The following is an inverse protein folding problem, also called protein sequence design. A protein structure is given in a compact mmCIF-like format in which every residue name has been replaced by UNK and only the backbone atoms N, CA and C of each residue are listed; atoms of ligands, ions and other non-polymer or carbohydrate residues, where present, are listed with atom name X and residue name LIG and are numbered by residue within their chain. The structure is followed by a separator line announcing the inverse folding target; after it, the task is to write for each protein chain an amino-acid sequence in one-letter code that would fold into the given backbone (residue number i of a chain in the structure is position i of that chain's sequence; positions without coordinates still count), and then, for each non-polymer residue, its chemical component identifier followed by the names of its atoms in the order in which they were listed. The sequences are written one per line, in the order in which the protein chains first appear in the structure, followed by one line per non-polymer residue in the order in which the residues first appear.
data_IF_214106334842
#
_entry.id   IF_214106334842
#
_cell.length_a   1.000
_cell.length_b   1.000
_cell.length_c   1.000
_cell.angle_alpha   90.00
_cell.angle_beta   90.00
_cell.angle_gamma   90.00
#
_symmetry.space_group_name_H-M   'P 1'
#
loop_
_entity.id
_entity.type
_entity.pdbx_description
1 polymer ?
#
# COMPACT_ATOMS: atom_id res chain seq x y z
N UNK A 1 -15.17 14.37 -18.82
CA UNK A 1 -14.44 13.59 -17.91
C UNK A 1 -16.04 12.91 -16.48
N UNK A 2 -16.16 11.82 -16.37
CA UNK A 2 -17.09 11.83 -15.82
C UNK A 2 -16.49 11.35 -13.90
N UNK A 3 -15.23 10.54 -14.11
CA UNK A 3 -15.13 10.63 -12.84
C UNK A 3 -13.23 10.32 -12.95
N UNK A 4 -12.29 10.94 -11.86
CA UNK A 4 -11.13 10.47 -11.61
C UNK A 4 -10.74 9.69 -10.03
N UNK A 5 -9.99 9.22 -10.35
CA UNK A 5 -9.63 8.42 -8.96
C UNK A 5 -7.99 8.36 -9.38
N UNK A 6 -7.17 7.89 -8.01
CA UNK A 6 -5.92 7.75 -7.52
C UNK A 6 -5.73 6.10 -7.16
N UNK A 7 -4.47 5.70 -8.14
CA UNK A 7 -4.05 4.55 -8.04
C UNK A 7 -2.75 4.41 -7.95
N UNK A 8 -2.29 4.54 -6.38
CA UNK A 8 -0.78 3.86 -5.60
C UNK A 8 -0.62 2.63 -5.90
N UNK A 9 0.86 2.56 -5.90
CA UNK A 9 1.30 0.94 -6.23
C UNK A 9 2.39 1.15 -4.93
N UNK A 10 2.49 0.09 -4.31
CA UNK A 10 3.62 0.41 -3.28
C UNK A 10 4.96 -1.21 -3.12
N UNK A 11 5.79 -1.03 -3.39
CA UNK A 11 6.44 -1.84 -2.78
C UNK A 11 7.64 -1.46 -2.52
N UNK A 12 8.67 -2.79 -1.73
CA UNK A 12 10.00 -2.78 -0.90
C UNK A 12 10.64 -3.58 -1.47
N UNK A 13 12.18 -3.55 -1.28
CA UNK A 13 12.98 -4.43 -1.58
C UNK A 13 13.75 -4.27 -0.21
N UNK A 14 15.35 -5.16 -0.20
CA UNK A 14 16.17 -4.82 0.93
C UNK A 14 16.82 -3.37 1.53
N UNK A 15 16.58 -2.41 -0.16
CA UNK A 15 17.72 -1.57 0.14
C UNK A 15 17.02 -0.11 -0.15
N UNK A 16 15.63 -0.44 -0.36
CA UNK A 16 14.70 0.69 -1.10
C UNK A 16 13.38 0.13 -0.68
N UNK A 17 12.49 1.51 -0.59
CA UNK A 17 10.99 1.43 -0.68
C UNK A 17 10.27 2.34 -1.04
N UNK A 18 9.30 2.63 -2.20
CA UNK A 18 8.90 3.12 -3.17
C UNK A 18 7.50 3.01 -3.12
N UNK A 19 6.65 4.07 -3.86
CA UNK A 19 5.44 3.91 -4.43
C UNK A 19 5.23 4.62 -5.88
N UNK A 20 4.33 4.78 -6.51
CA UNK A 20 3.69 4.89 -7.89
C UNK A 20 2.54 5.62 -7.74
N UNK A 21 2.41 6.66 -8.26
CA UNK A 21 1.08 7.12 -8.22
C UNK A 21 -0.06 7.27 -9.85
N UNK A 22 -0.88 6.68 -10.20
CA UNK A 22 -1.54 6.83 -11.76
C UNK A 22 -2.65 7.65 -11.27
N UNK A 23 -3.16 8.16 -12.02
CA UNK A 23 -5.01 9.00 -12.13
C UNK A 23 -5.82 7.80 -13.43
N UNK A 24 -6.53 7.28 -12.92
CA UNK A 24 -7.93 6.56 -14.02
C UNK A 24 -8.87 7.60 -14.03
N UNK A 25 -9.16 7.91 -15.00
CA UNK A 25 -10.13 9.26 -15.69
C UNK A 25 -10.90 8.10 -16.14
N UNK A 26 -12.54 7.90 -16.07
CA UNK A 26 -13.66 7.39 -16.87
C UNK A 26 -14.54 8.67 -17.53
N UNK A 27 -14.50 8.22 -18.71
CA UNK A 27 -15.22 9.44 -19.46
C UNK A 27 -16.65 8.95 -19.58
N UNK A 28 -17.96 10.06 -20.40
CA UNK A 28 -19.06 9.73 -20.01
C UNK A 28 -19.10 8.52 -21.13
N UNK A 29 -18.16 8.21 -22.48
CA UNK A 29 -18.20 7.31 -23.93
C UNK A 29 -17.76 6.00 -23.27
N UNK A 30 -17.73 5.88 -22.09
CA UNK A 30 -16.88 4.40 -21.30
C UNK A 30 -15.43 4.46 -21.23
N UNK A 31 -14.85 5.33 -22.30
CA UNK A 31 -13.60 4.76 -22.13
C UNK A 31 -12.59 5.66 -20.83
N UNK A 32 -11.67 4.96 -20.49
CA UNK A 32 -11.15 4.56 -19.38
C UNK A 32 -9.53 5.10 -19.86
N UNK A 33 -8.99 6.06 -18.78
CA UNK A 33 -7.70 6.54 -19.34
C UNK A 33 -6.89 6.29 -18.10
N UNK A 34 -5.55 5.93 -18.34
CA UNK A 34 -4.67 5.78 -17.29
C UNK A 34 -3.06 6.48 -17.80
N UNK A 35 -2.90 7.24 -16.59
CA UNK A 35 -2.07 8.13 -16.30
C UNK A 35 -0.84 8.16 -15.30
N UNK A 36 -0.15 7.87 -15.96
CA UNK A 36 1.14 8.14 -14.70
C UNK A 36 1.22 9.41 -14.22
N UNK A 37 1.29 9.53 -12.88
CA UNK A 37 1.74 11.28 -12.00
C UNK A 37 2.69 11.20 -11.50
N UNK A 38 3.56 10.52 -10.76
CA UNK A 38 4.43 10.07 -9.51
C UNK A 38 4.68 9.09 -9.42
N UNK A 39 6.65 9.11 -9.29
CA UNK A 39 6.78 8.08 -8.35
C UNK A 39 7.79 8.66 -7.51
N UNK A 40 8.10 7.86 -6.26
CA UNK A 40 8.93 7.86 -5.09
C UNK A 40 9.69 6.65 -4.54
N UNK A 41 10.83 6.47 -4.62
CA UNK A 41 11.78 5.70 -4.03
C UNK A 41 12.17 6.64 -2.64
N UNK A 42 12.78 5.76 -1.63
CA UNK A 42 13.90 6.41 -0.39
C UNK A 42 14.38 4.80 -0.59
N UNK A 43 16.03 5.31 0.13
CA UNK A 43 17.21 4.21 0.21
C UNK A 43 16.66 2.96 1.62
N UNK A 44 16.68 2.15 2.04
CA UNK A 44 16.04 1.50 3.26
C UNK A 44 17.27 2.22 4.35
N UNK A 45 16.46 2.47 5.72
CA UNK A 45 17.59 3.12 6.76
C UNK A 45 18.92 2.14 6.56
N UNK A 46 19.56 2.48 7.53
CA UNK A 46 20.88 1.72 7.21
C UNK A 46 20.99 0.65 8.81
N UNK A 47 19.88 0.95 9.40
CA UNK A 47 19.98 -0.14 10.76
C UNK A 47 18.69 -1.10 10.20
N UNK A 48 19.59 -2.39 10.37
CA UNK A 48 18.54 -3.85 9.74
C UNK A 48 17.10 -3.67 9.92
N UNK A 49 16.26 -3.78 9.11
CA UNK A 49 14.71 -3.54 8.59
C UNK A 49 14.31 -4.59 7.87
N UNK A 50 13.54 -5.49 8.52
CA UNK A 50 12.74 -6.64 8.02
C UNK A 50 11.96 -6.09 6.67
N UNK A 51 11.79 -6.90 5.50
CA UNK A 51 10.67 -6.38 4.35
C UNK A 51 9.81 -5.82 4.36
N UNK A 52 8.85 -6.88 5.64
CA UNK A 52 7.72 -6.44 5.70
C UNK A 52 7.23 -4.83 6.60
N UNK A 53 8.58 -4.69 7.44
CA UNK A 53 8.62 -3.15 7.57
C UNK A 53 8.87 -1.96 6.08
N UNK A 54 9.63 -2.19 5.51
CA UNK A 54 9.98 -1.92 4.64
C UNK A 54 8.66 -1.05 3.91
N UNK A 55 8.25 -2.40 3.37
CA UNK A 55 7.19 -2.25 2.46
C UNK A 55 5.89 -1.46 3.38
N UNK A 56 5.73 -1.78 4.67
CA UNK A 56 4.85 -0.55 5.09
C UNK A 56 5.55 1.02 5.31
N UNK A 57 6.33 0.95 5.26
CA UNK A 57 7.35 2.38 5.06
C UNK A 57 6.72 2.82 3.71
N UNK A 58 6.93 2.04 2.52
CA UNK A 58 6.00 2.38 1.14
C UNK A 58 4.84 2.47 1.34
N UNK A 59 4.24 2.29 2.27
CA UNK A 59 2.83 2.65 2.27
C UNK A 59 2.32 3.71 3.31
N UNK A 60 2.97 4.23 3.94
CA UNK A 60 3.18 5.81 4.42
C UNK A 60 3.74 6.46 3.64
N UNK A 61 4.43 6.14 2.90
CA UNK A 61 4.84 7.35 2.18
C UNK A 61 4.07 7.22 0.57
N UNK A 62 3.59 6.24 0.12
CA UNK A 62 2.11 5.90 -1.17
C UNK A 62 0.92 6.77 0.02
N UNK A 63 0.78 7.02 0.51
CA UNK A 63 -0.69 7.49 1.55
C UNK A 63 -0.48 8.94 1.48
N UNK A 64 0.86 9.57 1.90
CA UNK A 64 1.19 10.86 1.81
C UNK A 64 1.39 12.01 0.43
N UNK A 65 1.97 11.07 -0.03
CA UNK A 65 1.91 11.39 -1.74
C UNK A 65 0.88 11.48 -2.26
N UNK A 66 -0.29 10.53 -2.34
CA UNK A 66 -1.63 10.32 -2.67
C UNK A 66 -2.11 11.38 -2.47
N UNK A 67 -1.83 11.90 -1.03
CA UNK A 67 -2.70 12.96 0.11
C UNK A 67 -2.29 14.27 -0.62
N UNK A 68 -1.27 14.74 -1.09
CA UNK A 68 -0.76 15.56 -1.74
C UNK A 68 -0.93 15.83 -3.11
N UNK A 69 -0.92 14.52 -4.30
CA UNK A 69 -1.96 14.71 -4.88
C UNK A 69 -3.27 14.85 -5.29
N UNK A 70 -4.06 14.01 -4.20
CA UNK A 70 -5.08 14.62 -3.93
C UNK A 70 -5.68 16.03 -4.09
N UNK A 71 -4.82 17.00 -3.57
CA UNK A 71 -4.93 18.29 -3.18
C UNK A 71 -4.84 18.96 -4.45
N UNK A 72 -3.89 18.45 -5.24
CA UNK A 72 -3.22 19.54 -6.24
C UNK A 72 -4.58 19.03 -8.08
N UNK A 73 -5.15 17.95 -7.42
CA UNK A 73 -5.46 17.48 -8.72
C UNK A 73 -7.25 17.52 -8.20
N UNK A 74 -7.71 18.30 -7.18
CA UNK A 74 -9.16 18.23 -6.60
C UNK A 74 -9.78 16.86 -7.03
N UNK A 75 -9.03 15.65 -6.51
CA UNK A 75 -9.71 14.46 -6.01
C UNK A 75 -9.69 13.68 -5.27
N UNK A 76 -10.85 12.81 -5.03
CA UNK A 76 -11.35 12.75 -3.49
C UNK A 76 -10.06 11.30 -3.00
N UNK A 77 -9.10 12.03 -1.89
CA UNK A 77 -8.79 10.50 -1.21
C UNK A 77 -9.51 9.57 -0.89
N UNK A 78 -10.86 9.76 -0.52
CA UNK A 78 -11.59 8.54 -0.27
C UNK A 78 -11.70 7.53 -1.04
N UNK A 79 -11.28 8.21 -2.37
CA UNK A 79 -12.26 7.38 -3.81
C UNK A 79 -10.59 6.59 -4.32
N UNK A 80 -9.73 6.65 -3.63
CA UNK A 80 -8.01 6.28 -4.16
C UNK A 80 -8.26 5.04 -3.68
N UNK A 81 -7.00 4.21 -4.37
CA UNK A 81 -7.03 2.55 -4.21
C UNK A 81 -5.93 2.50 -3.88
N UNK A 82 -5.20 2.15 -2.99
CA UNK A 82 -3.74 1.50 -2.64
C UNK A 82 -3.66 0.13 -2.75
N UNK A 83 -2.21 -0.07 -3.46
CA UNK A 83 -1.96 -1.63 -4.09
C UNK A 83 -0.75 -1.68 -3.67
N UNK A 84 -0.91 -3.04 -2.82
CA UNK A 84 0.45 -3.81 -2.32
C UNK A 84 0.60 -4.91 -2.64
N UNK A 85 1.64 -5.85 -2.76
CA UNK A 85 1.76 -7.09 -2.98
C UNK A 85 2.11 -7.91 -1.56
N UNK A 86 1.99 -7.04 -0.65
CA UNK A 86 2.26 -7.75 0.74
C UNK A 86 1.36 -7.57 1.74
N UNK A 87 0.76 -9.10 1.66
CA UNK A 87 -0.42 -9.77 2.06
C UNK A 87 0.09 -9.42 4.13
N UNK A 88 1.15 -9.22 4.44
CA UNK A 88 1.44 -8.82 5.85
C UNK A 88 1.00 -7.40 6.64
N UNK A 89 1.14 -6.38 4.66
CA UNK A 89 1.03 -5.06 4.92
C UNK A 89 -0.91 -5.09 4.96
N UNK A 90 -1.13 -5.71 3.86
CA UNK A 90 -2.53 -5.42 3.98
C UNK A 90 -3.58 -6.08 5.20
N UNK A 91 -2.95 -7.14 6.08
CA UNK A 91 -3.56 -7.49 6.81
C UNK A 91 -3.03 -6.86 8.44
N UNK A 92 -2.16 -5.93 8.22
CA UNK A 92 -1.91 -4.90 9.54
C UNK A 92 -2.69 -3.96 9.41
N UNK A 93 -3.21 -3.25 8.02
CA UNK A 93 -4.07 -1.91 7.82
C UNK A 93 -5.50 -2.84 7.96
N UNK A 94 -5.70 -3.69 7.60
CA UNK A 94 -7.23 -3.92 8.06
C UNK A 94 -7.33 -4.46 9.38
N UNK A 95 -6.04 -4.89 10.56
CA UNK A 95 -6.27 -5.11 11.98
C UNK A 95 -6.67 -3.85 12.84
N UNK A 96 -6.37 -3.89 13.97
CA UNK A 96 -6.76 -3.01 14.73
C UNK A 96 -4.99 -2.21 15.24
N UNK A 97 -4.65 -1.32 14.57
CA UNK A 97 -3.46 -0.63 15.44
C UNK A 97 -3.09 -1.15 16.63
N UNK A 98 -3.80 -1.22 17.45
CA UNK A 98 -2.99 -1.04 18.98
C UNK A 98 -2.76 -2.25 19.40
N UNK A 99 -3.09 -3.35 18.54
CA UNK A 99 -2.88 -4.40 18.93
C UNK A 99 -1.20 -5.44 18.07
N UNK A 100 -0.97 -4.08 17.58
CA UNK A 100 0.50 -4.18 17.10
C UNK A 100 1.22 -3.87 18.18
N UNK A 101 3.03 -3.97 17.83
CA UNK A 101 4.17 -3.07 18.38
C UNK A 101 4.22 -1.46 17.64
N UNK A 102 4.92 -1.13 18.66
CA UNK A 102 4.99 0.74 18.46
C UNK A 102 5.48 0.62 16.87
N UNK A 103 6.28 0.21 16.57
CA UNK A 103 6.72 0.37 14.99
C UNK A 103 5.64 0.27 13.94
N UNK A 104 4.84 -0.70 13.93
CA UNK A 104 3.75 -1.27 12.88
C UNK A 104 2.35 -0.49 13.45
N UNK A 105 1.99 0.12 14.71
CA UNK A 105 1.00 0.56 15.44
C UNK A 105 1.12 1.84 15.19
N UNK A 106 2.11 2.57 15.40
CA UNK A 106 1.89 4.45 14.68
C UNK A 106 1.78 4.43 13.29
N UNK A 107 2.21 3.26 12.20
CA UNK A 107 1.95 3.42 10.90
C UNK A 107 0.97 3.46 10.91
N UNK A 108 0.40 1.86 10.71
CA UNK A 108 -0.79 1.51 10.80
C UNK A 108 -2.35 2.71 11.54
N UNK A 109 -1.80 3.24 12.98
CA UNK A 109 -2.90 4.42 13.00
C UNK A 109 -2.73 5.58 12.21
N UNK A 110 -1.44 5.67 11.69
CA UNK A 110 -1.57 7.52 10.43
C UNK A 110 -2.25 6.86 8.96
N UNK A 111 -2.13 5.60 8.61
CA UNK A 111 -3.18 5.10 7.55
C UNK A 111 -4.59 4.87 7.80
N UNK A 112 -4.93 4.15 8.51
CA UNK A 112 -6.35 4.73 9.31
C UNK A 112 -7.34 5.64 9.80
N UNK A 113 -6.09 6.65 10.06
CA UNK A 113 -6.72 8.20 10.67
C UNK A 113 -6.79 8.83 8.80
N UNK A 114 -6.38 8.31 7.70
CA UNK A 114 -6.48 9.12 6.89
C UNK A 114 -7.34 8.45 5.89
N UNK A 115 -7.24 7.03 6.10
CA UNK A 115 -7.97 6.32 4.77
C UNK A 115 -8.87 5.05 5.30
N UNK A 116 -9.76 4.90 4.69
CA UNK A 116 -10.87 3.16 4.89
C UNK A 116 -10.07 2.59 4.27
N UNK A 117 -9.67 1.33 5.40
CA UNK A 117 -9.19 0.03 5.16
C UNK A 117 -9.61 -0.97 4.32
N UNK A 118 -10.45 -0.46 3.48
CA UNK A 118 -10.99 -1.21 2.50
C UNK A 118 -10.46 -0.54 1.02
N UNK A 119 -9.85 0.54 1.12
CA UNK A 119 -8.98 1.21 -0.21
C UNK A 119 -7.67 0.72 -0.37
N UNK A 120 -7.47 -0.62 0.53
CA UNK A 120 -6.38 -1.05 0.60
C UNK A 120 -6.73 -2.64 0.05
N UNK A 121 -5.69 -3.22 -0.87
CA UNK A 121 -5.82 -4.12 -2.08
C UNK A 121 -4.58 -4.47 -2.36
N UNK A 122 -4.90 -5.64 -2.17
CA UNK A 122 -3.37 -6.88 -2.66
C UNK A 122 -3.66 -6.73 -4.16
N UNK A 123 -2.21 -6.68 -5.17
CA UNK A 123 -2.08 -6.93 -5.86
C UNK A 123 -0.85 -7.84 -6.48
N UNK A 124 -1.05 -8.98 -7.40
CA UNK A 124 0.30 -9.90 -7.56
C UNK A 124 1.54 -9.12 -7.94
N UNK A 125 2.51 -9.41 -7.55
CA UNK A 125 3.64 -8.71 -7.80
C UNK A 125 4.11 -8.71 -9.24
N UNK A 126 3.79 -9.79 -10.35
CA UNK A 126 3.86 -8.86 -11.54
C UNK A 126 3.22 -8.29 -12.47
N UNK A 127 2.19 -8.31 -11.32
CA UNK A 127 1.45 -6.35 -11.73
C UNK A 127 1.44 -5.52 -10.94
N UNK A 128 2.43 -5.40 -10.08
CA UNK A 128 3.10 -4.23 -9.02
C UNK A 128 3.86 -3.38 -10.40
N UNK A 129 3.51 -2.31 -10.46
CA UNK A 129 4.52 -1.42 -11.31
C UNK A 129 5.59 -0.42 -10.44
N UNK A 130 5.11 -0.53 -9.37
CA UNK A 130 6.47 -0.14 -8.11
C UNK A 130 7.62 -1.04 -7.72
N UNK A 131 7.61 -2.48 -8.34
CA UNK A 131 8.44 -3.21 -8.37
C UNK A 131 9.21 -2.77 -9.37
N UNK A 132 9.05 -2.13 -10.44
CA UNK A 132 10.38 -1.74 -11.12
C UNK A 132 11.05 -0.60 -10.60
N UNK A 133 10.82 0.18 -9.59
CA UNK A 133 11.41 1.25 -8.73
C UNK A 133 12.35 0.54 -7.73
N UNK A 134 11.94 -0.81 -7.67
CA UNK A 134 13.18 -1.26 -6.52
C UNK A 134 13.87 -2.25 -7.19
N UNK A 135 14.12 -1.65 -8.32
CA UNK A 135 15.36 -2.73 -9.15
C UNK A 135 16.26 -2.25 -9.34
N UNK A 136 16.40 -0.84 -9.42
CA UNK A 136 18.03 -0.38 -9.62
C UNK A 136 18.16 -0.08 -10.86
N UNK A 137 16.80 0.32 -11.52
CA UNK A 137 17.11 0.17 -13.42
C UNK A 137 17.37 1.61 -13.35
N UNK A 138 18.78 1.40 -14.58
CA UNK A 138 19.11 3.03 -15.24
C UNK A 138 17.83 4.08 -15.48
N UNK A 139 17.91 5.26 -15.39
CA UNK A 139 17.01 5.93 -16.31
C UNK A 139 16.99 5.98 -17.38
N UNK A 140 17.76 5.57 -18.70
CA UNK A 140 17.42 5.11 -19.88
C UNK A 140 16.79 4.05 -20.13
N UNK A 141 16.41 2.79 -18.59
CA UNK A 141 15.83 1.75 -18.90
C UNK A 141 14.21 1.98 -18.65
N UNK A 142 14.14 2.90 -17.64
CA UNK A 142 13.09 2.92 -16.76
C UNK A 142 12.18 4.37 -17.66
N UNK A 143 12.88 4.56 -18.67
CA UNK A 143 11.51 5.96 -20.20
C UNK A 143 11.64 4.91 -20.73
N UNK A 144 12.27 3.64 -21.16
CA UNK A 144 11.51 2.94 -21.98
C UNK A 144 10.86 2.10 -21.55
N UNK A 145 10.64 1.91 -20.38
CA UNK A 145 9.29 0.80 -20.09
C UNK A 145 7.92 1.25 -20.31
N UNK A 146 7.65 0.91 -20.91
CA UNK A 146 5.65 1.36 -21.35
C UNK A 146 4.74 1.08 -19.82
N UNK A 147 4.77 -0.06 -19.17
CA UNK A 147 4.66 -0.36 -18.17
C UNK A 147 4.34 1.08 -17.25
N UNK A 148 5.56 1.27 -17.22
CA UNK A 148 5.78 2.16 -15.72
C UNK A 148 5.03 3.52 -16.29
N UNK A 149 4.78 3.93 -17.15
CA UNK A 149 3.99 5.03 -18.24
C UNK A 149 2.49 4.70 -18.14
N UNK A 150 1.89 3.43 -18.50
CA UNK A 150 0.59 3.08 -18.85
C UNK A 150 0.04 2.52 -18.13
N UNK A 151 0.96 2.25 -16.74
CA UNK A 151 0.45 1.29 -15.82
C UNK A 151 -0.16 -0.28 -15.96
N UNK A 152 -0.77 -0.42 -14.96
CA UNK A 152 -0.91 -2.39 -14.95
C UNK A 152 -2.04 -2.50 -16.05
N UNK A 153 -2.42 -3.27 -16.69
CA UNK A 153 -3.55 -3.35 -17.80
C UNK A 153 -4.91 -3.32 -17.14
N UNK A 154 -5.06 -4.40 -15.73
CA UNK A 154 -6.54 -4.34 -14.67
C UNK A 154 -7.24 -2.82 -14.47
N UNK A 155 -6.37 -1.87 -14.75
CA UNK A 155 -6.86 -0.61 -14.02
C UNK A 155 -7.38 0.14 -15.57
N UNK A 156 -7.42 -0.54 -16.61
CA UNK A 156 -8.27 -0.21 -17.78
C UNK A 156 -9.05 -1.29 -17.98
N UNK A 157 -9.41 -1.74 -16.94
CA UNK A 157 -10.98 -2.95 -16.93
C UNK A 157 -11.55 -2.81 -15.41
N UNK A 158 -13.19 -3.12 -15.87
CA UNK A 158 -14.38 -2.87 -15.18
C UNK A 158 -13.68 -3.40 -13.54
N UNK A 159 -14.10 -2.83 -11.99
CA UNK A 159 -13.55 -2.89 -10.63
C UNK A 159 -14.06 -4.67 -10.59
N UNK A 160 -15.00 -5.04 -10.76
CA UNK A 160 -15.37 -6.59 -10.77
C UNK A 160 -13.32 -7.99 -11.29
N UNK A 161 -13.03 -6.84 -12.68
CA UNK A 161 -11.96 -7.55 -13.13
C UNK A 161 -10.62 -7.31 -12.87
N UNK A 162 -10.76 -6.50 -11.42
CA UNK A 162 -9.62 -6.17 -10.97
C UNK A 162 -9.69 -7.40 -10.05
N UNK A 163 -7.86 -7.83 -9.31
CA UNK A 163 -6.78 -8.41 -8.57
C UNK A 163 -7.87 -8.81 -7.35
N UNK A 164 -8.44 -10.23 -7.38
CA UNK A 164 -9.38 -10.68 -6.06
C UNK A 164 -8.07 -9.86 -4.93
N UNK A 165 -9.23 -9.25 -3.65
CA UNK A 165 -8.97 -8.87 -2.59
C UNK A 165 -8.27 -10.18 -1.42
N UNK A 166 -8.37 -11.31 -1.51
CA UNK A 166 -7.69 -12.59 -0.81
C UNK A 166 -6.51 -12.01 -0.10
N UNK A 167 -6.66 -12.43 1.20
CA UNK A 167 -5.59 -12.06 1.92
C UNK A 167 -5.28 -13.31 2.85
N UNK A 168 -4.46 -13.92 2.24
CA UNK A 168 -3.96 -15.14 3.40
C UNK A 168 -2.96 -14.75 4.10
N UNK A 169 -3.00 -15.55 5.42
CA UNK A 169 -1.67 -14.79 6.31
C UNK A 169 -0.65 -15.91 6.52
N UNK A 170 -0.01 -15.49 5.93
CA UNK A 170 1.34 -16.22 6.18
C UNK A 170 1.58 -15.95 8.37
N UNK A 171 1.85 -17.20 8.44
CA UNK A 171 1.85 -17.10 9.84
C UNK A 171 3.04 -16.51 10.57
N UNK A 172 4.05 -16.67 9.95
CA UNK A 172 5.45 -16.10 10.49
C UNK A 172 5.23 -14.63 10.94
N UNK A 173 5.96 -13.91 9.71
CA UNK A 173 5.92 -12.31 9.85
C UNK A 173 5.05 -11.11 10.23
N UNK A 174 3.66 -11.31 9.90
CA UNK A 174 2.24 -11.13 10.35
C UNK A 174 2.45 -10.80 12.35
N UNK A 175 2.44 -12.01 12.39
CA UNK A 175 2.18 -12.41 13.54
C UNK A 175 3.63 -11.86 14.82
N UNK A 176 4.67 -12.00 14.16
CA UNK A 176 5.96 -11.40 14.91
C UNK A 176 5.50 -9.94 15.41
N UNK A 177 4.98 -8.89 14.64
CA UNK A 177 4.38 -7.72 15.08
C UNK A 177 3.26 -7.54 16.02
N UNK A 178 2.44 -8.57 16.53
CA UNK A 178 1.93 -8.38 17.48
C UNK A 178 2.32 -8.69 18.70
N UNK A 179 1.13 -7.66 19.81
CA UNK A 179 1.61 -7.88 20.68
C UNK A 179 1.12 -9.12 21.87
N UNK A 180 1.94 -9.81 22.31
CA UNK A 180 1.30 -10.52 22.96
C UNK A 180 0.64 -10.29 24.00
N UNK A 181 -0.83 -11.25 24.17
CA UNK A 181 -1.90 -10.91 24.76
C UNK A 181 -1.53 -11.42 25.96
N UNK A 182 -1.48 -10.67 26.90
CA UNK A 182 -0.64 -10.61 28.74
C UNK A 182 -2.31 -11.15 29.28
N UNK A 183 -2.60 -12.59 29.34
CA UNK A 183 -3.72 -12.99 29.92
C UNK A 183 -3.75 -12.92 31.49
N UNK A 184 -4.10 -11.37 32.12
CA UNK A 184 -4.12 -11.13 33.73
C UNK A 184 -4.78 -12.15 34.01
N UNK A 185 -4.68 -13.24 34.36
CA UNK A 185 -5.73 -14.27 34.83
C UNK A 185 -5.28 -13.69 36.61
N UNK A 186 -6.13 -12.62 37.34
CA UNK A 186 -6.28 -11.97 38.42
C UNK A 186 -6.43 -13.79 39.43
N UNK A 187 -5.65 -13.70 40.47
CA UNK A 187 -5.84 -14.97 41.58
C UNK A 187 -7.02 -14.61 42.25
N UNK A 188 -8.42 -15.27 42.57
CA UNK A 188 -9.61 -14.70 43.19
C UNK A 188 -8.65 -15.51 44.46
N UNK A 189 -9.02 -14.31 45.32
CA UNK A 189 -8.48 -13.66 46.59
C UNK A 189 -10.27 -14.42 47.38
N UNK A 190 -10.09 -15.73 47.80
CA UNK A 190 -11.16 -16.44 48.80
C UNK A 190 -10.87 -15.81 50.23
N UNK A 191 -11.82 -14.47 50.58
CA UNK A 191 -11.70 -14.01 51.99
C UNK A 191 -12.52 -15.48 52.82
N UNK A 192 -11.71 -16.00 53.18
CA UNK A 192 -12.20 -16.10 54.80
C UNK A 192 -12.86 -15.62 55.55
#
# INVERSE_FOLDING_TARGET
MLSQTLHTFLDASQDAYGAVVYSRATYKSGAVSIRFVAAKSRVGPLAATSIPRLELMAAVLGLRMAGSISRVLNASLDQATFWSDSMNVVWWIRGRSRSFKPFVANRVGEIQNATDPKQWRYVPTNKNPADLLMRGLKLSELTKNENLWTGTDFLGHEKSEWPVNKVVIEQGAAKAEAKMSISITRPFQSSL
#
